data_IF_038402101717
#
_entry.id   IF_038402101717
#
_cell.length_a   1.000
_cell.length_b   1.000
_cell.length_c   1.000
_cell.angle_alpha   90.00
_cell.angle_beta   90.00
_cell.angle_gamma   90.00
#
_symmetry.space_group_name_H-M   'P 1'
#
loop_
_entity.id
_entity.type
_entity.pdbx_description
1 polymer ?
#
# COMPACT_ATOMS: atom_id res chain seq x y z
N UNK A 1 -77.33 -11.25 33.64
CA UNK A 1 -77.10 -11.33 32.52
C UNK A 1 -76.70 -9.84 32.25
N UNK A 2 -75.30 -9.67 31.91
CA UNK A 2 -74.70 -9.15 30.36
C UNK A 2 -73.15 -9.51 30.61
N UNK A 3 -72.54 -10.76 31.15
CA UNK A 3 -71.05 -11.02 31.43
C UNK A 3 -71.38 -11.57 29.86
N UNK A 4 -70.46 -11.44 29.18
CA UNK A 4 -69.49 -12.49 28.22
C UNK A 4 -68.93 -11.29 27.03
N UNK A 5 -69.10 -10.11 26.36
CA UNK A 5 -68.86 -9.69 25.06
C UNK A 5 -67.64 -8.79 25.39
N UNK A 6 -66.94 -7.78 26.04
CA UNK A 6 -66.11 -6.53 26.02
C UNK A 6 -65.25 -6.42 26.74
N UNK A 7 -64.80 -8.34 27.00
CA UNK A 7 -63.10 -8.46 28.00
C UNK A 7 -62.27 -8.90 26.95
N UNK A 8 -62.79 -8.92 25.55
CA UNK A 8 -61.75 -9.25 24.41
C UNK A 8 -61.69 -7.90 23.75
N UNK A 9 -61.93 -6.80 23.55
CA UNK A 9 -61.37 -5.97 22.74
C UNK A 9 -61.10 -4.49 23.63
N UNK A 10 -59.79 -4.42 23.31
CA UNK A 10 -59.20 -3.15 22.90
C UNK A 10 -58.93 -2.62 24.78
N UNK A 11 -58.48 -3.69 25.33
CA UNK A 11 -56.97 -4.20 26.43
C UNK A 11 -55.81 -3.39 25.54
N UNK A 12 -56.15 -1.89 24.70
CA UNK A 12 -55.15 -1.64 23.80
C UNK A 12 -55.18 0.20 23.91
N UNK A 13 -56.18 0.41 24.70
CA UNK A 13 -56.43 2.07 24.51
C UNK A 13 -56.04 2.68 26.17
N UNK A 14 -55.63 2.44 26.75
CA UNK A 14 -55.44 2.69 28.36
C UNK A 14 -53.59 2.75 27.82
N UNK A 15 -53.46 2.31 27.22
CA UNK A 15 -51.70 1.82 26.92
C UNK A 15 -50.63 3.01 26.01
N UNK A 16 -51.44 3.91 25.90
CA UNK A 16 -51.32 5.07 24.59
C UNK A 16 -51.01 6.79 24.79
N UNK A 17 -51.03 6.94 26.22
CA UNK A 17 -50.80 8.48 26.42
C UNK A 17 -49.78 8.61 27.31
N UNK A 18 -48.53 7.22 27.47
CA UNK A 18 -47.09 7.49 28.20
C UNK A 18 -45.91 6.86 27.57
N UNK A 19 -46.00 7.68 25.87
CA UNK A 19 -45.12 7.05 25.38
C UNK A 19 -44.72 8.55 24.07
N UNK A 20 -44.55 10.11 25.29
CA UNK A 20 -44.32 11.11 24.01
C UNK A 20 -42.27 10.26 24.32
N UNK A 21 -42.20 10.33 23.19
CA UNK A 21 -41.07 9.96 22.70
C UNK A 21 -39.95 11.06 22.91
N UNK A 22 -38.81 10.75 23.64
CA UNK A 22 -37.48 11.59 23.59
C UNK A 22 -37.25 11.60 22.52
N UNK A 23 -37.30 12.25 21.66
CA UNK A 23 -36.11 11.72 20.06
C UNK A 23 -34.81 12.40 20.26
N UNK A 24 -34.17 11.48 21.08
CA UNK A 24 -32.29 11.50 21.21
C UNK A 24 -31.95 11.50 19.89
N UNK A 25 -31.56 12.73 19.19
CA UNK A 25 -30.84 12.95 17.82
C UNK A 25 -29.30 12.34 18.41
N UNK A 26 -28.91 11.20 18.03
CA UNK A 26 -27.80 10.60 18.03
C UNK A 26 -26.70 11.11 17.28
N UNK A 27 -26.21 12.59 17.69
CA UNK A 27 -25.04 13.10 16.75
C UNK A 27 -24.13 11.93 16.60
N UNK A 28 -23.93 11.54 15.28
CA UNK A 28 -22.96 10.71 14.83
C UNK A 28 -21.30 11.56 14.88
N UNK A 29 -20.82 11.72 15.89
CA UNK A 29 -19.39 12.11 16.09
C UNK A 29 -18.82 11.48 14.61
N UNK A 30 -18.09 13.05 14.15
CA UNK A 30 -17.34 12.80 12.61
C UNK A 30 -16.39 12.18 13.58
N UNK A 31 -15.79 10.79 12.63
CA UNK A 31 -14.32 10.93 13.28
C UNK A 31 -13.38 11.21 12.14
N UNK A 32 -12.86 12.30 12.05
CA UNK A 32 -11.73 12.48 11.36
C UNK A 32 -10.50 11.89 10.97
N UNK A 33 -10.36 10.57 11.53
CA UNK A 33 -9.74 9.67 11.17
C UNK A 33 -10.09 8.49 9.96
N UNK A 34 -11.11 8.51 9.56
CA UNK A 34 -11.39 8.11 8.19
C UNK A 34 -10.74 8.41 6.95
N UNK A 35 -9.91 7.34 6.73
CA UNK A 35 -8.68 7.87 5.70
C UNK A 35 -9.44 7.71 4.44
N UNK A 36 -9.59 8.86 3.96
CA UNK A 36 -10.01 9.27 2.20
C UNK A 36 -9.57 7.81 1.64
N UNK A 37 -10.57 7.29 1.18
CA UNK A 37 -10.26 5.54 0.31
C UNK A 37 -9.16 5.76 -1.17
N UNK A 38 -8.22 5.06 -0.84
CA UNK A 38 -7.22 5.20 -1.78
C UNK A 38 -8.03 5.62 -3.41
N UNK A 39 -7.90 6.74 -3.70
CA UNK A 39 -7.55 7.33 -4.89
C UNK A 39 -6.81 6.75 -5.83
N UNK A 40 -6.61 5.45 -6.31
CA UNK A 40 -5.40 5.19 -7.11
C UNK A 40 -4.43 6.38 -8.22
N UNK A 41 -4.31 6.93 -7.59
CA UNK A 41 -3.18 7.87 -7.93
C UNK A 41 -2.58 8.00 -9.24
N UNK A 42 -2.78 7.65 -10.44
CA UNK A 42 -2.06 7.26 -11.63
C UNK A 42 -1.02 8.15 -11.58
N UNK A 43 0.02 6.45 -11.11
CA UNK A 43 2.06 6.46 -11.21
C UNK A 43 2.11 7.67 -12.32
N UNK A 44 2.43 8.50 -12.18
CA UNK A 44 2.89 9.81 -13.25
C UNK A 44 4.47 9.32 -13.61
N UNK A 45 4.52 8.37 -14.47
CA UNK A 45 6.00 8.14 -15.01
C UNK A 45 6.72 9.41 -14.58
N UNK A 46 7.75 9.44 -13.41
CA UNK A 46 8.72 10.27 -13.78
C UNK A 46 9.73 9.68 -14.45
N UNK A 47 10.29 10.37 -14.87
CA UNK A 47 11.56 10.09 -16.10
C UNK A 47 12.99 9.30 -15.25
N UNK A 48 12.43 7.81 -16.20
CA UNK A 48 13.46 6.84 -16.09
C UNK A 48 14.73 7.47 -15.60
N UNK A 49 15.06 7.53 -14.11
CA UNK A 49 16.44 7.57 -13.64
C UNK A 49 17.33 6.91 -13.71
N UNK A 50 18.57 6.67 -14.06
CA UNK A 50 19.17 5.10 -14.28
C UNK A 50 19.29 4.72 -12.59
N UNK A 51 18.83 3.52 -12.58
CA UNK A 51 19.14 3.03 -11.03
C UNK A 51 20.60 2.75 -11.13
N UNK A 52 20.83 3.19 -10.32
CA UNK A 52 22.78 2.70 -9.70
C UNK A 52 22.88 1.88 -8.19
N UNK A 53 23.59 0.69 -8.25
CA UNK A 53 23.47 0.24 -6.99
C UNK A 53 25.31 1.19 -6.28
N UNK A 54 24.79 1.14 -5.02
CA UNK A 54 26.00 2.34 -4.69
C UNK A 54 26.73 1.40 -3.68
N UNK A 55 25.62 0.34 -2.76
CA UNK A 55 26.24 -0.64 -1.61
C UNK A 55 24.90 -1.77 -1.36
N UNK A 56 25.33 -2.85 -0.95
CA UNK A 56 24.92 -4.06 -0.27
C UNK A 56 25.55 -4.53 0.91
N UNK A 57 24.83 -4.38 2.08
CA UNK A 57 25.04 -5.16 3.18
C UNK A 57 24.39 -6.42 3.41
N UNK A 58 25.19 -7.46 3.80
CA UNK A 58 25.00 -8.60 4.13
C UNK A 58 24.97 -8.82 5.60
N UNK A 59 23.53 -8.98 6.37
CA UNK A 59 23.55 -9.42 7.67
C UNK A 59 23.11 -10.90 8.07
N UNK A 60 23.27 -11.38 8.69
CA UNK A 60 22.37 -12.99 9.02
C UNK A 60 21.32 -12.96 9.15
N UNK A 61 20.60 -11.87 9.22
CA UNK A 61 19.25 -11.88 9.42
C UNK A 61 18.65 -10.79 8.48
N UNK A 62 19.24 -9.35 7.95
CA UNK A 62 18.97 -8.54 6.95
C UNK A 62 19.91 -8.26 5.76
N UNK A 63 19.50 -8.69 4.83
CA UNK A 63 19.99 -8.29 3.31
C UNK A 63 19.19 -6.63 2.62
N UNK A 64 20.53 -5.87 2.71
CA UNK A 64 20.08 -4.55 2.39
C UNK A 64 20.75 -4.07 1.22
N UNK A 65 20.16 -3.24 0.22
CA UNK A 65 20.81 -2.56 -0.62
C UNK A 65 20.26 -0.81 -0.65
N UNK A 66 21.66 -0.42 -1.30
CA UNK A 66 21.32 1.24 -1.06
C UNK A 66 21.51 1.19 -2.87
N UNK A 67 20.51 1.87 -3.10
CA UNK A 67 20.12 2.14 -4.58
C UNK A 67 19.86 3.56 -4.96
N UNK A 68 20.24 4.48 -5.56
CA UNK A 68 20.31 5.73 -5.40
C UNK A 68 19.80 6.09 -4.25
N UNK A 69 20.93 6.14 -3.47
CA UNK A 69 20.70 6.86 -1.97
C UNK A 69 19.73 6.20 -0.79
N UNK A 70 18.90 5.30 -1.78
CA UNK A 70 17.50 4.84 -1.15
C UNK A 70 17.55 3.37 -0.63
N UNK A 71 17.69 2.87 0.48
CA UNK A 71 18.07 1.86 1.16
C UNK A 71 16.50 1.23 0.70
N UNK A 72 16.50 -0.11 0.06
CA UNK A 72 16.18 -1.42 -0.66
C UNK A 72 15.75 -2.81 0.48
N UNK A 73 14.94 -3.38 0.43
CA UNK A 73 14.84 -4.63 0.79
C UNK A 73 13.99 -5.56 -0.33
N UNK A 74 14.11 -6.86 0.00
CA UNK A 74 13.32 -7.81 -1.14
C UNK A 74 11.98 -7.62 -1.34
N UNK A 75 11.50 -7.53 -2.12
CA UNK A 75 9.98 -7.19 -2.13
C UNK A 75 9.37 -5.71 -2.38
N UNK A 76 10.58 -4.56 -2.12
CA UNK A 76 10.26 -3.35 -2.40
C UNK A 76 10.40 -2.87 -3.69
N UNK A 77 9.52 -1.74 -4.02
CA UNK A 77 9.49 -1.53 -5.29
C UNK A 77 10.25 0.26 -5.29
N UNK A 78 10.73 0.32 -6.36
CA UNK A 78 11.35 1.57 -6.37
C UNK A 78 11.28 1.71 -7.99
N UNK A 79 10.98 3.17 -8.73
CA UNK A 79 10.85 3.23 -10.27
C UNK A 79 9.89 2.52 -10.92
N UNK A 80 8.86 1.44 -10.56
CA UNK A 80 8.07 0.57 -10.82
C UNK A 80 9.17 -0.68 -10.71
N UNK A 81 10.17 -0.73 -10.70
CA UNK A 81 10.45 -2.15 -10.37
C UNK A 81 10.57 -3.20 -8.79
N UNK A 82 10.49 -3.72 -8.91
CA UNK A 82 10.35 -4.81 -7.91
C UNK A 82 11.90 -5.28 -7.45
N UNK A 83 12.19 -5.42 -6.21
CA UNK A 83 13.30 -5.77 -5.83
C UNK A 83 13.02 -7.56 -6.01
N UNK A 84 13.31 -8.78 -6.54
CA UNK A 84 13.24 -10.09 -6.60
C UNK A 84 14.41 -10.78 -5.69
N UNK A 85 15.60 -10.14 -5.73
CA UNK A 85 16.75 -10.87 -4.73
C UNK A 85 17.88 -10.11 -4.93
N UNK A 86 18.54 -9.82 -3.58
CA UNK A 86 19.58 -9.28 -3.20
C UNK A 86 20.86 -10.12 -3.05
N UNK A 87 21.73 -10.19 -3.48
CA UNK A 87 22.88 -10.96 -3.18
C UNK A 87 24.02 -10.08 -2.92
N UNK A 88 25.67 -10.49 -2.32
CA UNK A 88 26.70 -10.34 -2.26
C UNK A 88 27.51 -9.00 -3.02
N UNK A 89 26.97 -9.12 -4.83
CA UNK A 89 27.41 -8.46 -5.86
C UNK A 89 26.67 -7.46 -6.48
N UNK A 90 25.21 -8.39 -6.54
CA UNK A 90 24.46 -7.59 -7.19
C UNK A 90 22.46 -8.04 -7.17
N UNK A 91 22.08 -6.57 -7.04
CA UNK A 91 20.57 -6.64 -7.23
C UNK A 91 19.75 -7.07 -8.35
N UNK A 92 18.78 -8.22 -8.21
CA UNK A 92 18.01 -8.25 -9.28
C UNK A 92 16.56 -7.72 -9.32
N UNK A 93 16.07 -6.96 -9.95
CA UNK A 93 14.88 -6.01 -9.98
C UNK A 93 13.98 -6.92 -11.13
N UNK A 94 12.80 -6.54 -11.23
CA UNK A 94 11.84 -6.84 -12.56
C UNK A 94 10.95 -5.83 -12.61
N UNK A 95 10.35 -5.78 -13.33
CA UNK A 95 9.60 -4.47 -14.20
C UNK A 95 8.62 -5.33 -15.25
N UNK A 96 7.27 -5.47 -15.11
CA UNK A 96 6.23 -6.78 -16.00
C UNK A 96 7.30 -7.34 -16.15
N UNK A 97 7.46 -8.08 -17.47
CA UNK A 97 8.26 -9.02 -17.95
C UNK A 97 9.87 -9.02 -17.77
N UNK A 98 10.04 -7.76 -17.55
CA UNK A 98 11.76 -7.23 -18.16
C UNK A 98 12.22 -7.44 -16.70
N UNK A 99 13.48 -8.30 -16.88
CA UNK A 99 14.59 -8.24 -15.58
C UNK A 99 15.73 -7.49 -15.78
N UNK A 100 16.17 -6.78 -14.46
CA UNK A 100 17.05 -5.84 -14.71
C UNK A 100 18.17 -6.56 -13.72
N UNK A 101 19.23 -6.27 -13.92
CA UNK A 101 20.63 -6.70 -12.99
C UNK A 101 21.35 -5.36 -12.44
N UNK A 102 21.60 -5.03 -11.46
CA UNK A 102 22.64 -3.87 -10.81
C UNK A 102 23.61 -4.69 -10.16
N UNK A 103 24.65 -4.31 -10.79
CA UNK A 103 26.21 -4.61 -10.03
C UNK A 103 26.59 -3.20 -9.53
N UNK A 104 27.50 -3.37 -8.00
CA UNK A 104 28.02 -2.71 -7.73
C UNK A 104 29.15 -2.14 -8.61
N UNK A 105 28.73 -0.40 -8.07
CA UNK A 105 29.34 0.87 -9.23
C UNK A 105 31.20 0.46 -9.67
N UNK A 106 31.80 0.16 -8.44
CA UNK A 106 32.87 -0.72 -8.74
C UNK A 106 33.54 -1.39 -9.72
N UNK A 107 32.43 -2.35 -10.08
CA UNK A 107 32.57 -3.48 -10.96
C UNK A 107 32.03 -3.16 -12.38
N UNK A 108 31.05 -2.24 -12.69
CA UNK A 108 30.69 -1.47 -13.77
C UNK A 108 31.69 -0.48 -14.37
N UNK A 109 32.55 -0.45 -13.71
CA UNK A 109 33.88 0.18 -14.40
C UNK A 109 35.13 -0.89 -15.01
N UNK A 110 34.02 -2.21 -15.99
CA UNK A 110 34.70 -3.13 -17.29
C UNK A 110 34.56 -2.09 -18.22
N UNK A 111 35.09 -1.13 -18.79
CA UNK A 111 34.79 -0.39 -19.94
C UNK A 111 34.85 -1.33 -21.13
N UNK A 112 33.21 -1.46 -21.71
CA UNK A 112 32.91 -1.77 -23.20
C UNK A 112 33.67 -0.60 -24.12
N UNK A 113 35.15 -0.54 -23.70
CA UNK A 113 35.59 0.36 -24.94
C UNK A 113 35.39 -0.25 -26.09
N UNK A 114 34.40 0.29 -26.77
CA UNK A 114 34.12 0.21 -28.82
C UNK A 114 35.56 1.18 -29.04
N UNK A 115 36.16 0.05 -29.16
CA UNK A 115 37.02 0.56 -29.92
C UNK A 115 36.98 -0.01 -31.30
N UNK A 116 36.62 1.16 -31.90
CA UNK A 116 36.64 1.74 -33.13
C UNK A 116 37.77 1.68 -33.50
N UNK A 117 38.82 0.99 -34.02
CA UNK A 117 39.59 0.77 -35.23
C UNK A 117 39.11 1.26 -36.28
N UNK A 118 39.11 2.21 -36.04
CA UNK A 118 39.44 2.87 -37.62
C UNK A 118 40.91 3.63 -37.68
N UNK A 119 41.24 2.42 -38.76
CA UNK A 119 42.11 3.54 -39.76
C UNK A 119 42.33 1.55 -41.15
#
# INVERSE_FOLDING_TARGET
MVNCFVRQRTLLVVSGLFLTLSATSALAWYDPMRPQGDGAAALKSEPETPLSLTSILMAQQRRVAIVNGRVITEGDRINGYRVVSITDRQVELEKGTKHHRLHLAAQQQAPSVKRKITE
#
